data_IF_598608374814
#
_entry.id   IF_598608374814
#
_cell.length_a   1.000
_cell.length_b   1.000
_cell.length_c   1.000
_cell.angle_alpha   90.00
_cell.angle_beta   90.00
_cell.angle_gamma   90.00
#
_symmetry.space_group_name_H-M   'P 1'
#
loop_
_entity.id
_entity.type
_entity.pdbx_description
1 polymer ?
#
# COMPACT_ATOMS: atom_id res chain seq x y z
N UNK A 1 4.60 39.98 57.34
CA UNK A 1 2.88 39.90 58.06
C UNK A 1 1.94 39.77 57.48
N UNK A 2 1.28 38.98 57.45
CA UNK A 2 -0.04 38.82 56.75
C UNK A 2 -1.32 39.48 57.49
N UNK A 3 -2.33 39.80 57.03
CA UNK A 3 -3.30 39.41 57.08
C UNK A 3 -4.45 39.15 55.93
N UNK A 4 -4.95 38.03 56.10
CA UNK A 4 -6.65 37.62 55.16
C UNK A 4 -7.30 38.49 54.60
N UNK A 5 -7.62 39.02 54.24
CA UNK A 5 -9.11 39.50 53.78
C UNK A 5 -9.95 38.69 52.58
N UNK A 6 -10.67 37.52 52.70
CA UNK A 6 -11.74 37.17 51.96
C UNK A 6 -13.17 37.40 51.72
N UNK A 7 -13.15 38.15 50.05
CA UNK A 7 -14.65 38.25 50.16
C UNK A 7 -14.60 37.39 48.50
N UNK A 8 -15.75 36.62 48.62
CA UNK A 8 -16.33 35.77 47.15
C UNK A 8 -16.80 36.35 46.18
N UNK A 9 -17.68 35.95 45.08
CA UNK A 9 -16.85 35.15 44.07
C UNK A 9 -17.75 36.16 43.03
N UNK A 10 -17.15 37.13 41.72
CA UNK A 10 -17.61 37.13 40.27
C UNK A 10 -17.65 36.50 39.60
N UNK A 11 -19.22 35.41 39.59
CA UNK A 11 -19.13 34.60 38.80
C UNK A 11 -19.41 35.80 37.05
N UNK A 12 -18.44 35.04 36.50
CA UNK A 12 -17.94 35.76 34.99
C UNK A 12 -18.55 34.67 34.26
N UNK A 13 -19.73 35.35 33.30
CA UNK A 13 -20.52 34.74 32.60
C UNK A 13 -19.87 34.32 31.30
N UNK A 14 -19.48 33.70 31.40
CA UNK A 14 -18.65 33.18 30.04
C UNK A 14 -19.77 32.67 29.47
N UNK A 15 -19.67 33.72 28.11
CA UNK A 15 -20.50 33.40 27.29
C UNK A 15 -20.27 32.49 26.15
N UNK A 16 -21.15 31.41 26.49
CA UNK A 16 -20.55 30.12 25.21
C UNK A 16 -20.90 30.89 23.71
N UNK A 17 -20.30 31.33 22.92
CA UNK A 17 -20.61 32.11 22.04
C UNK A 17 -20.54 30.37 21.07
N UNK A 18 -21.73 29.87 20.86
CA UNK A 18 -22.36 28.67 20.02
C UNK A 18 -21.60 28.86 18.37
N UNK A 19 -20.04 29.12 18.41
CA UNK A 19 -19.49 28.81 17.04
C UNK A 19 -20.06 27.51 16.13
N UNK A 20 -21.38 28.19 15.64
CA UNK A 20 -21.97 27.35 14.66
C UNK A 20 -21.23 25.77 14.24
N UNK A 21 -20.92 24.86 14.69
CA UNK A 21 -20.89 23.78 14.17
C UNK A 21 -20.86 23.57 12.68
N UNK A 22 -20.50 24.08 11.68
CA UNK A 22 -20.48 24.48 9.84
C UNK A 22 -20.14 22.88 9.56
N UNK A 23 -20.94 22.45 8.98
CA UNK A 23 -20.83 20.73 8.18
C UNK A 23 -19.55 21.23 7.16
N UNK A 24 -17.85 21.58 7.84
CA UNK A 24 -17.30 21.25 6.62
C UNK A 24 -16.79 20.15 6.31
N UNK A 25 -17.19 20.18 4.98
CA UNK A 25 -16.49 18.60 4.30
C UNK A 25 -15.46 18.74 4.03
N UNK A 26 -14.81 17.88 4.97
CA UNK A 26 -13.03 17.92 4.98
C UNK A 26 -12.40 17.32 4.18
N UNK A 27 -12.17 17.53 2.64
CA UNK A 27 -11.39 17.73 1.85
C UNK A 27 -10.25 16.94 2.38
N UNK A 28 -10.41 15.67 2.65
CA UNK A 28 -9.03 14.69 2.29
C UNK A 28 -8.52 15.01 1.09
N UNK A 29 -6.99 16.01 1.47
CA UNK A 29 -6.20 15.68 0.34
C UNK A 29 -5.47 14.51 0.35
N UNK A 30 -5.44 13.63 -0.27
CA UNK A 30 -4.58 12.51 -0.59
C UNK A 30 -3.53 13.40 -0.29
N UNK A 31 -2.56 12.71 0.67
CA UNK A 31 -0.50 12.79 0.51
C UNK A 31 -0.18 12.06 -0.59
N UNK A 32 0.42 12.49 -1.57
CA UNK A 32 0.76 12.31 -2.79
C UNK A 32 1.12 10.70 -2.41
N UNK A 33 0.63 9.73 -3.10
CA UNK A 33 0.83 8.36 -3.04
C UNK A 33 2.53 8.14 -3.06
N UNK A 34 3.20 7.63 -1.62
CA UNK A 34 5.24 7.82 -1.74
C UNK A 34 4.87 6.38 -3.06
N UNK A 35 6.18 6.55 -4.08
CA UNK A 35 6.33 5.28 -4.67
C UNK A 35 6.50 3.88 -4.47
N UNK A 36 5.76 2.79 -4.63
CA UNK A 36 6.26 2.22 -4.07
C UNK A 36 7.11 0.82 -4.63
N UNK A 37 7.81 -0.44 -3.82
CA UNK A 37 8.93 -1.04 -4.01
C UNK A 37 8.31 -2.30 -3.86
N UNK A 38 9.22 -3.34 -4.32
CA UNK A 38 8.57 -4.43 -4.08
C UNK A 38 9.61 -5.62 -3.32
N UNK A 39 9.09 -6.27 -2.47
CA UNK A 39 9.47 -7.23 -1.49
C UNK A 39 9.41 -8.50 -1.74
N UNK A 40 10.61 -9.33 -2.48
CA UNK A 40 10.38 -10.73 -2.73
C UNK A 40 9.88 -11.61 -1.02
N UNK A 41 8.83 -12.40 -1.16
CA UNK A 41 8.28 -12.95 -0.29
C UNK A 41 8.38 -14.78 -0.63
N UNK A 42 8.96 -15.02 -1.58
CA UNK A 42 9.26 -16.18 -1.91
C UNK A 42 8.78 -16.96 -3.10
N UNK A 43 8.48 -18.22 -3.24
CA UNK A 43 8.63 -18.85 -4.56
C UNK A 43 7.14 -19.08 -4.77
N UNK A 44 6.53 -19.02 -5.68
CA UNK A 44 5.20 -19.57 -6.02
C UNK A 44 5.03 -19.00 -7.48
N UNK A 45 3.31 -19.33 -7.87
CA UNK A 45 2.65 -18.86 -8.79
C UNK A 45 1.44 -18.37 -8.30
N UNK A 46 0.34 -17.56 -8.81
CA UNK A 46 -0.87 -17.07 -8.89
C UNK A 46 -1.29 -16.89 -9.82
N UNK A 47 -2.79 -17.71 -9.60
CA UNK A 47 -3.67 -17.51 -10.63
C UNK A 47 -4.54 -16.16 -10.99
N UNK A 48 -5.14 -15.62 -11.76
CA UNK A 48 -5.38 -14.78 -12.48
C UNK A 48 -5.05 -14.14 -13.27
N UNK A 49 -5.54 -12.92 -14.18
CA UNK A 49 -5.21 -12.34 -15.26
C UNK A 49 -4.47 -11.16 -15.07
N UNK A 50 -2.70 -11.24 -15.70
CA UNK A 50 -1.97 -10.15 -15.43
C UNK A 50 -2.40 -8.80 -16.42
N UNK A 51 -2.40 -7.95 -15.30
CA UNK A 51 -2.67 -6.46 -15.79
C UNK A 51 -1.31 -5.62 -16.55
N UNK A 52 -0.04 -6.05 -16.66
CA UNK A 52 0.70 -5.95 -17.28
C UNK A 52 2.10 -6.98 -17.31
N UNK A 53 2.82 -6.59 -17.80
CA UNK A 53 4.30 -7.57 -18.11
C UNK A 53 5.38 -6.63 -18.56
N UNK A 54 6.78 -7.35 -18.10
CA UNK A 54 7.79 -6.47 -18.03
C UNK A 54 8.94 -7.21 -18.37
N UNK A 55 9.69 -6.82 -19.40
CA UNK A 55 11.37 -7.83 -19.86
C UNK A 55 12.20 -8.02 -18.37
N UNK A 56 12.81 -9.11 -18.24
CA UNK A 56 13.86 -9.18 -17.17
C UNK A 56 12.95 -9.63 -15.51
N UNK A 57 14.11 -10.32 -15.06
CA UNK A 57 13.65 -11.25 -14.09
C UNK A 57 13.40 -10.43 -12.68
N UNK A 58 13.65 -8.80 -12.25
CA UNK A 58 13.02 -8.13 -11.36
C UNK A 58 11.77 -7.11 -11.84
N UNK A 59 11.35 -7.52 -10.85
CA UNK A 59 9.90 -6.45 -11.07
C UNK A 59 10.61 -4.79 -11.17
N UNK A 60 9.47 -4.14 -12.27
CA UNK A 60 9.87 -3.03 -12.35
C UNK A 60 8.86 -1.77 -11.45
N UNK A 61 9.54 -1.38 -10.18
CA UNK A 61 8.55 -0.49 -9.48
C UNK A 61 7.92 0.86 -9.81
N UNK A 62 7.85 0.70 -11.35
CA UNK A 62 6.56 1.74 -11.63
C UNK A 62 4.90 1.15 -11.89
N UNK A 63 5.38 -0.71 -11.51
CA UNK A 63 4.39 -1.14 -11.36
C UNK A 63 3.64 -1.78 -9.75
N UNK A 64 4.26 -1.25 -8.70
CA UNK A 64 4.52 -1.37 -7.66
C UNK A 64 3.13 -0.73 -7.16
N UNK A 65 2.21 -1.47 -7.08
CA UNK A 65 0.23 -0.87 -6.83
C UNK A 65 0.36 -1.95 -5.62
N UNK A 66 -0.68 -1.49 -4.96
CA UNK A 66 -1.44 -2.36 -3.97
C UNK A 66 -2.47 -2.78 -4.05
N UNK A 67 -2.03 -4.10 -3.01
CA UNK A 67 -2.84 -5.52 -3.40
C UNK A 67 -2.72 -6.09 -4.64
N UNK A 68 -1.54 -5.88 -5.60
CA UNK A 68 -1.10 -6.47 -6.81
C UNK A 68 -0.06 -7.42 -6.01
N UNK A 69 0.75 -8.32 -7.24
CA UNK A 69 1.53 -9.08 -7.14
C UNK A 69 2.70 -9.66 -8.08
N UNK A 70 3.63 -9.09 -8.18
CA UNK A 70 4.32 -9.72 -9.41
C UNK A 70 4.97 -11.30 -9.33
N UNK A 71 4.99 -11.77 -10.61
CA UNK A 71 5.53 -12.81 -10.33
C UNK A 71 6.87 -13.21 -11.23
N UNK A 72 8.27 -12.96 -11.19
CA UNK A 72 8.91 -13.01 -12.15
C UNK A 72 9.73 -14.50 -12.74
N UNK A 73 10.05 -14.82 -13.58
CA UNK A 73 10.97 -16.27 -14.08
C UNK A 73 12.63 -15.64 -14.81
N UNK A 74 13.20 -16.10 -14.80
CA UNK A 74 14.53 -15.63 -15.18
C UNK A 74 15.14 -16.77 -16.19
N UNK A 75 14.22 -17.47 -16.29
CA UNK A 75 14.41 -18.27 -17.79
C UNK A 75 15.29 -19.26 -17.53
N UNK A 76 16.05 -19.71 -16.30
CA UNK A 76 17.15 -20.51 -15.74
C UNK A 76 16.86 -21.48 -14.53
N UNK A 77 16.36 -20.65 -14.17
CA UNK A 77 15.77 -21.22 -12.41
C UNK A 77 14.33 -21.67 -12.32
N UNK A 78 13.39 -20.53 -12.61
CA UNK A 78 12.23 -20.87 -12.97
C UNK A 78 11.77 -19.91 -14.44
N UNK A 79 10.68 -21.16 -15.26
CA UNK A 79 10.52 -20.97 -16.32
C UNK A 79 9.30 -20.85 -16.41
N UNK A 80 8.65 -20.13 -17.33
CA UNK A 80 6.95 -20.18 -17.47
C UNK A 80 6.78 -20.81 -18.74
N UNK A 81 6.32 -22.01 -18.84
CA UNK A 81 6.43 -22.88 -19.83
C UNK A 81 5.18 -22.16 -21.15
N UNK A 82 4.79 -21.09 -20.80
CA UNK A 82 3.18 -20.21 -21.82
C UNK A 82 5.02 -19.46 -22.82
N UNK A 83 6.55 -19.13 -22.06
CA UNK A 83 7.50 -18.21 -22.97
C UNK A 83 8.49 -19.10 -22.13
N UNK A 84 8.98 -20.26 -22.90
CA UNK A 84 10.04 -20.64 -22.21
C UNK A 84 10.92 -19.69 -23.07
N UNK A 85 12.24 -19.68 -21.98
CA UNK A 85 13.57 -18.94 -21.96
C UNK A 85 13.63 -17.46 -22.36
N UNK A 86 12.42 -17.03 -22.09
CA UNK A 86 12.33 -15.74 -21.85
C UNK A 86 12.59 -15.11 -19.81
N UNK A 87 13.01 -14.51 -20.12
CA UNK A 87 13.06 -13.82 -18.55
C UNK A 87 12.19 -12.80 -18.24
N UNK A 88 10.87 -12.40 -17.45
CA UNK A 88 10.35 -11.65 -17.20
C UNK A 88 9.46 -11.59 -16.21
N UNK A 89 8.63 -10.26 -15.85
CA UNK A 89 7.86 -10.34 -14.57
C UNK A 89 6.42 -10.10 -15.23
N UNK A 90 5.24 -10.59 -14.80
CA UNK A 90 4.05 -10.43 -14.91
C UNK A 90 3.18 -9.77 -13.53
N UNK A 91 2.37 -9.22 -13.42
CA UNK A 91 1.56 -8.03 -12.56
C UNK A 91 0.39 -8.91 -12.61
N UNK A 92 -0.03 -9.18 -11.54
CA UNK A 92 -1.60 -9.63 -11.37
C UNK A 92 -2.30 -8.61 -10.52
N UNK A 93 -3.69 -8.79 -10.37
CA UNK A 93 -4.29 -7.91 -9.66
C UNK A 93 -4.99 -8.82 -8.41
N UNK A 94 -4.20 -9.56 -7.87
CA UNK A 94 -4.44 -10.74 -6.75
C UNK A 94 -3.31 -10.48 -5.66
N UNK A 95 -3.96 -10.16 -4.65
CA UNK A 95 -2.76 -9.79 -3.50
C UNK A 95 -2.05 -11.16 -3.04
N UNK A 96 -0.62 -11.04 -2.62
CA UNK A 96 -0.05 -11.80 -2.34
C UNK A 96 -0.70 -12.81 -1.80
N UNK A 97 -0.91 -12.61 -0.24
CA UNK A 97 -1.91 -13.53 0.97
C UNK A 97 -3.22 -14.83 -0.22
N UNK A 98 -3.45 -13.99 -1.16
CA UNK A 98 -4.59 -14.75 -2.29
C UNK A 98 -4.04 -15.73 -3.32
N UNK A 99 -2.48 -15.59 -3.18
CA UNK A 99 -1.74 -16.24 -4.08
C UNK A 99 -1.51 -17.73 -4.04
N UNK A 100 -2.47 -18.70 -4.23
CA UNK A 100 -1.95 -19.94 -3.64
C UNK A 100 -1.42 -21.15 -4.60
N UNK A 101 -0.88 -20.22 -5.35
CA UNK A 101 -0.22 -21.63 -6.48
C UNK A 101 -0.41 -20.93 -8.36
N UNK A 102 -0.82 -21.83 -8.75
CA UNK A 102 -0.92 -21.78 -10.25
C UNK A 102 0.18 -23.09 -10.71
N UNK A 103 0.06 -22.66 -12.25
CA UNK A 103 0.89 -23.61 -13.22
C UNK A 103 2.90 -23.83 -13.33
N UNK A 104 3.22 -21.82 -13.17
CA UNK A 104 4.21 -21.72 -13.58
C UNK A 104 5.08 -21.02 -12.40
N UNK A 105 5.41 -21.92 -11.57
CA UNK A 105 5.93 -21.25 -10.23
C UNK A 105 7.36 -20.01 -10.52
N UNK A 106 7.83 -19.36 -9.70
CA UNK A 106 8.19 -18.06 -10.00
C UNK A 106 8.62 -17.43 -8.51
N UNK A 107 9.52 -16.25 -9.07
CA UNK A 107 9.48 -15.22 -7.66
C UNK A 107 8.51 -14.28 -7.86
N UNK A 108 8.14 -14.39 -6.18
CA UNK A 108 6.86 -13.98 -5.62
C UNK A 108 7.02 -13.00 -5.01
N UNK A 109 6.92 -11.74 -5.36
CA UNK A 109 6.88 -10.05 -4.85
C UNK A 109 5.66 -9.62 -4.54
N UNK A 110 6.18 -9.04 -3.44
CA UNK A 110 4.32 -7.75 -2.95
C UNK A 110 5.12 -6.62 -2.88
N UNK A 111 4.12 -5.49 -3.67
CA UNK A 111 4.43 -4.12 -3.05
C UNK A 111 4.66 -3.60 -1.52
N UNK A 112 5.70 -2.75 -1.26
CA UNK A 112 5.76 -2.23 0.07
C UNK A 112 6.25 -0.96 -0.13
N UNK A 113 6.30 0.17 0.75
CA UNK A 113 6.40 1.08 1.22
C UNK A 113 8.28 1.32 1.16
N UNK A 114 8.77 1.89 0.42
CA UNK A 114 10.28 2.23 0.63
C UNK A 114 10.56 2.52 2.18
#
# INVERSE_FOLDING_TARGET
>A
MSPRWSFAPALSLIVLLAFSVGCFPQSEASEPAQPLTWQLVGIGDCTGQDVAMTDGSTPDNSKATPGHTAICWDSVTYINEGDPGKAFCAYKKVSYDSCKGGSNPGEMFKPVAP
#
